data_IF_171732373925
#
_entry.id   IF_171732373925
#
_cell.length_a   1.000
_cell.length_b   1.000
_cell.length_c   1.000
_cell.angle_alpha   90.00
_cell.angle_beta   90.00
_cell.angle_gamma   90.00
#
_symmetry.space_group_name_H-M   'P 1'
#
loop_
_entity.id
_entity.type
_entity.pdbx_description
1 polymer ?
#
# COMPACT_ATOMS: atom_id res chain seq x y z
N UNK A 1 20.74 11.18 0.15
CA UNK A 1 19.73 11.65 -0.94
C UNK A 1 19.46 10.83 -2.39
N UNK A 2 20.19 10.65 -2.89
CA UNK A 2 19.90 9.75 -4.20
C UNK A 2 19.01 8.94 -4.09
N UNK A 3 18.91 7.80 -3.00
CA UNK A 3 18.06 7.07 -3.37
C UNK A 3 16.87 7.31 -3.44
N UNK A 4 16.39 8.62 -2.16
CA UNK A 4 14.88 8.78 -2.59
C UNK A 4 13.91 9.65 -3.48
N UNK A 5 15.55 9.96 -4.49
CA UNK A 5 15.32 10.44 -6.07
C UNK A 5 14.96 9.53 -6.81
N UNK A 6 15.65 8.14 -7.04
CA UNK A 6 15.69 6.83 -7.76
C UNK A 6 14.24 6.15 -7.48
N UNK A 7 13.91 6.11 -5.74
CA UNK A 7 12.87 5.29 -5.67
C UNK A 7 11.25 6.67 -6.52
N UNK A 8 11.48 7.71 -6.21
CA UNK A 8 10.37 8.46 -6.91
C UNK A 8 9.92 8.82 -8.47
N UNK A 9 11.75 8.39 -9.33
CA UNK A 9 11.87 8.15 -10.16
C UNK A 9 11.20 7.12 -11.11
N UNK A 10 11.61 5.98 -9.85
CA UNK A 10 10.98 4.01 -10.48
C UNK A 10 9.72 4.23 -10.51
N UNK A 11 9.05 4.99 -9.70
CA UNK A 11 7.68 4.93 -9.06
C UNK A 11 6.75 6.10 -10.21
N UNK A 12 7.42 7.19 -10.09
CA UNK A 12 6.84 8.22 -11.07
C UNK A 12 7.09 7.65 -12.69
N UNK A 13 8.10 7.01 -13.01
CA UNK A 13 7.92 6.35 -14.44
C UNK A 13 6.91 4.83 -14.60
N UNK A 14 6.85 4.52 -13.50
CA UNK A 14 5.63 3.42 -13.83
C UNK A 14 4.63 3.98 -13.74
N UNK A 15 3.97 5.29 -12.96
CA UNK A 15 2.66 5.38 -12.94
C UNK A 15 2.55 6.38 -14.72
N UNK A 16 3.48 6.91 -14.64
CA UNK A 16 3.36 7.99 -16.28
C UNK A 16 3.69 7.47 -17.55
N UNK A 17 4.54 6.02 -17.20
CA UNK A 17 4.45 5.41 -18.70
C UNK A 17 3.42 4.57 -18.91
N UNK A 18 2.27 4.40 -18.40
CA UNK A 18 0.97 3.12 -18.76
C UNK A 18 0.26 4.11 -17.50
N UNK A 19 -0.72 5.22 -18.11
CA UNK A 19 -2.00 5.10 -17.70
C UNK A 19 -2.98 3.99 -17.85
N UNK A 20 -2.36 2.71 -18.27
CA UNK A 20 -3.23 1.02 -18.65
C UNK A 20 -1.90 0.18 -17.48
N UNK A 21 -1.10 0.69 -17.03
CA UNK A 21 -0.11 0.06 -15.85
C UNK A 21 -0.62 -1.08 -15.27
N UNK A 22 -0.44 -2.43 -15.83
CA UNK A 22 -0.58 -3.53 -15.26
C UNK A 22 -0.37 -3.33 -13.77
N UNK A 23 -1.72 -3.57 -12.98
CA UNK A 23 -1.44 -3.37 -11.52
C UNK A 23 -0.38 -4.16 -10.64
N UNK A 24 0.13 -5.58 -11.31
CA UNK A 24 1.02 -6.57 -10.67
C UNK A 24 2.11 -5.73 -10.94
N UNK A 25 2.62 -5.00 -12.20
CA UNK A 25 3.67 -4.58 -12.64
C UNK A 25 4.17 -3.38 -11.29
N UNK A 26 3.27 -2.49 -10.87
CA UNK A 26 3.02 -0.89 -10.06
C UNK A 26 3.66 -1.87 -8.95
N UNK A 27 2.46 -2.95 -8.06
CA UNK A 27 2.67 -3.94 -7.01
C UNK A 27 4.51 -4.34 -7.09
N UNK A 28 4.55 -4.91 -7.81
CA UNK A 28 6.33 -5.48 -7.88
C UNK A 28 7.09 -4.22 -7.70
N UNK A 29 7.24 -3.35 -8.23
CA UNK A 29 7.69 -1.41 -8.32
C UNK A 29 7.59 -1.10 -6.51
N UNK A 30 6.70 -1.22 -5.89
CA UNK A 30 6.51 -0.88 -4.40
C UNK A 30 7.09 -1.85 -3.81
N UNK A 31 7.00 -3.27 -3.97
CA UNK A 31 7.75 -4.37 -2.91
C UNK A 31 9.26 -3.95 -3.27
N UNK A 32 10.26 -3.50 -4.67
CA UNK A 32 11.09 -3.08 -4.81
C UNK A 32 11.78 -2.03 -4.03
N UNK A 33 10.78 -0.89 -3.73
CA UNK A 33 10.76 0.16 -3.96
C UNK A 33 11.16 -0.03 -2.02
N UNK A 34 10.26 -0.63 -1.20
CA UNK A 34 10.26 -1.33 0.08
C UNK A 34 11.45 -2.00 0.08
N UNK A 35 12.00 -2.84 -0.60
CA UNK A 35 13.00 -3.68 -0.14
C UNK A 35 14.20 -2.77 -0.37
N UNK A 36 14.35 -2.04 -0.90
CA UNK A 36 15.74 -1.09 -1.04
C UNK A 36 15.85 -0.14 -0.02
N UNK A 37 14.43 0.05 0.80
CA UNK A 37 13.98 1.03 1.97
C UNK A 37 14.56 0.48 2.91
N UNK A 38 13.82 -1.04 3.60
CA UNK A 38 14.32 -1.77 4.59
C UNK A 38 15.64 -2.19 4.07
N UNK A 39 16.40 -2.05 3.32
CA UNK A 39 17.96 -2.35 3.24
C UNK A 39 18.18 -1.61 3.39
N UNK A 40 18.31 -0.23 3.79
CA UNK A 40 18.94 0.90 4.47
C UNK A 40 19.32 0.38 5.97
N UNK A 41 20.61 1.27 5.94
CA UNK A 41 21.15 1.18 7.57
C UNK A 41 19.70 2.16 8.59
N UNK A 42 20.09 2.03 9.58
CA UNK A 42 19.05 3.13 10.37
C UNK A 42 19.49 4.32 10.68
N UNK A 43 18.91 5.05 10.24
CA UNK A 43 19.19 7.05 10.19
C UNK A 43 19.25 7.38 8.60
N UNK A 44 19.82 6.34 7.45
CA UNK A 44 19.43 6.34 6.30
C UNK A 44 18.05 6.41 5.08
N UNK A 45 17.05 5.94 6.41
CA UNK A 45 15.97 5.86 5.68
C UNK A 45 15.34 7.05 4.83
N UNK A 46 14.88 7.45 3.86
CA UNK A 46 14.11 8.39 3.22
C UNK A 46 12.44 8.45 3.82
N UNK A 47 12.74 9.08 5.01
CA UNK A 47 11.39 9.45 5.60
C UNK A 47 10.23 10.08 5.07
N UNK A 48 10.24 10.54 4.36
CA UNK A 48 9.06 11.23 3.48
C UNK A 48 8.84 10.36 2.44
N UNK A 49 9.49 9.89 1.63
CA UNK A 49 9.10 8.68 0.53
C UNK A 49 8.79 7.61 0.79
N UNK A 50 9.01 7.51 2.35
CA UNK A 50 8.39 6.19 2.67
C UNK A 50 6.92 6.54 3.56
N UNK A 51 6.98 7.44 3.73
CA UNK A 51 5.48 8.19 4.02
C UNK A 51 4.54 8.67 2.83
N UNK A 52 5.26 8.94 2.05
CA UNK A 52 4.80 8.90 0.45
C UNK A 52 3.91 7.94 0.05
N UNK A 53 5.41 6.52 -0.04
CA UNK A 53 4.92 5.52 -0.53
C UNK A 53 3.60 4.44 -0.06
N UNK A 54 3.96 4.61 1.62
CA UNK A 54 2.65 4.15 2.41
C UNK A 54 1.59 4.56 1.76
N UNK A 55 1.23 6.03 2.22
CA UNK A 55 0.17 6.51 1.94
C UNK A 55 -0.21 6.84 0.59
N UNK A 56 0.50 6.36 -0.63
CA UNK A 56 0.43 5.74 -2.09
C UNK A 56 -0.48 4.82 -2.18
N UNK A 57 0.17 3.67 -2.06
CA UNK A 57 0.11 2.23 -1.59
C UNK A 57 -1.89 2.10 -1.29
N UNK A 58 -1.61 2.70 0.17
CA UNK A 58 -3.22 2.93 0.83
C UNK A 58 -4.69 3.81 -0.01
N UNK A 59 -4.18 4.75 -0.65
CA UNK A 59 -4.80 5.42 -1.47
C UNK A 59 -5.72 4.70 -2.59
N UNK A 60 -4.81 3.58 -3.07
CA UNK A 60 -4.58 3.03 -4.22
C UNK A 60 -5.92 1.89 -4.15
N UNK A 61 -5.75 1.47 -2.68
CA UNK A 61 -6.79 0.47 -2.22
C UNK A 61 -8.51 1.22 -3.01
N UNK A 62 -8.34 2.81 -2.57
CA UNK A 62 -9.57 2.98 -2.51
C UNK A 62 -10.70 3.00 -3.96
N UNK A 63 -10.00 2.45 -5.07
CA UNK A 63 -11.00 2.32 -6.06
C UNK A 63 -11.28 0.80 -6.46
N UNK A 64 -10.47 -0.36 -5.69
CA UNK A 64 -10.26 -2.02 -5.66
C UNK A 64 -11.88 -1.85 -5.03
N UNK A 65 -11.80 -1.24 -3.12
CA UNK A 65 -13.00 -1.12 -2.55
C UNK A 65 -14.09 -0.64 -2.79
N UNK A 66 -14.10 0.45 -3.70
CA UNK A 66 -15.93 0.87 -4.26
C UNK A 66 -15.79 0.13 -5.16
N UNK A 67 -15.22 -0.66 -6.21
CA UNK A 67 -15.59 -2.01 -6.78
C UNK A 67 -15.81 -2.83 -6.48
N UNK A 68 -15.52 -3.33 -4.94
CA UNK A 68 -15.93 -4.55 -4.53
C UNK A 68 -14.80 -5.34 -4.93
N UNK A 69 -13.76 -5.34 -5.43
CA UNK A 69 -12.73 -6.26 -5.98
C UNK A 69 -11.68 -6.72 -4.87
N UNK A 70 -12.51 -7.60 -3.65
CA UNK A 70 -11.79 -7.72 -2.53
C UNK A 70 -10.73 -7.84 -2.59
N UNK A 71 -9.82 -8.66 -3.62
CA UNK A 71 -8.36 -9.58 -3.57
C UNK A 71 -7.58 -8.16 -3.79
N UNK A 72 -7.82 -7.22 -4.99
CA UNK A 72 -7.24 -6.14 -5.05
C UNK A 72 -7.25 -4.97 -3.98
N UNK A 73 -8.28 -5.02 -3.16
CA UNK A 73 -8.48 -4.23 -2.05
C UNK A 73 -7.46 -4.67 -0.54
N UNK A 74 -7.39 -5.64 -0.44
CA UNK A 74 -6.59 -6.26 0.17
C UNK A 74 -5.42 -6.08 0.12
N UNK A 75 -4.65 -6.38 -0.77
CA UNK A 75 -3.32 -6.36 -1.65
C UNK A 75 -2.59 -4.97 -1.38
N UNK A 76 -3.30 -4.05 -1.42
CA UNK A 76 -3.10 -2.43 -1.43
C UNK A 76 -3.38 -1.84 0.42
N UNK A 77 -4.01 -2.24 0.67
CA UNK A 77 -4.00 -2.20 2.13
C UNK A 77 -3.23 -2.40 2.77
N UNK A 78 -3.08 -4.01 2.53
CA UNK A 78 -1.40 -4.42 3.19
C UNK A 78 -0.68 -3.78 2.94
N UNK A 79 -0.10 -3.29 1.67
CA UNK A 79 0.65 -3.00 1.25
C UNK A 79 1.09 -1.30 1.91
N UNK A 80 -0.13 -0.40 2.07
CA UNK A 80 0.30 0.35 2.61
C UNK A 80 0.65 0.40 4.49
N UNK A 81 -0.32 -0.63 4.90
CA UNK A 81 0.28 -1.17 6.17
C UNK A 81 1.71 -1.56 6.73
N UNK A 82 1.97 -2.57 5.83
CA UNK A 82 3.31 -3.16 6.07
C UNK A 82 4.44 -1.89 5.49
N UNK A 83 4.42 -0.68 5.18
CA UNK A 83 5.08 0.23 5.01
C UNK A 83 4.79 1.47 6.03
N UNK A 84 3.71 1.55 6.50
CA UNK A 84 3.46 2.85 7.66
C UNK A 84 4.26 1.99 8.94
N UNK A 85 3.94 0.74 8.67
CA UNK A 85 4.91 0.04 10.19
C UNK A 85 6.46 -0.01 10.20
N UNK A 86 7.07 0.28 9.04
CA UNK A 86 8.52 0.49 9.12
C UNK A 86 8.53 2.12 8.74
N UNK A 87 7.80 3.75 8.88
CA UNK A 87 8.20 4.61 8.40
C UNK A 87 7.96 5.19 9.35
N UNK A 88 8.79 5.56 10.63
CA UNK A 88 8.99 6.89 11.46
C UNK A 88 8.30 7.43 11.26
N UNK A 89 7.09 8.16 11.85
CA UNK A 89 6.12 8.97 12.21
C UNK A 89 4.84 8.62 11.17
N UNK A 90 4.10 7.44 11.46
CA UNK A 90 2.96 6.65 10.91
C UNK A 90 2.40 5.68 11.68
N UNK A 91 2.90 5.78 12.94
CA UNK A 91 2.67 4.65 14.31
C UNK A 91 0.57 4.92 14.17
N UNK A 92 0.51 5.66 14.19
CA UNK A 92 -1.13 6.25 14.65
C UNK A 92 -1.84 6.42 13.20
N UNK A 93 -1.15 6.57 12.07
CA UNK A 93 -1.74 6.30 10.86
C UNK A 93 -2.04 4.40 10.84
N UNK A 94 -0.70 3.91 10.86
CA UNK A 94 -0.93 2.34 10.84
C UNK A 94 -1.97 1.61 11.83
N UNK A 95 -2.12 2.25 12.61
CA UNK A 95 -3.07 2.04 13.87
C UNK A 95 -4.45 2.05 13.05
N UNK A 96 -4.24 3.08 12.33
CA UNK A 96 -6.16 3.77 12.10
C UNK A 96 -6.29 2.31 10.54
N UNK A 97 -4.74 2.03 9.72
CA UNK A 97 -5.24 1.46 8.72
C UNK A 97 -5.53 -0.24 9.27
N UNK A 98 -4.80 -0.43 10.29
CA UNK A 98 -5.24 -2.22 10.47
C UNK A 98 -6.63 -1.85 11.22
N UNK A 99 -7.04 -0.94 11.77
CA UNK A 99 -8.38 -0.84 12.34
C UNK A 99 -9.63 -1.35 11.18
N UNK A 100 -8.82 -0.39 10.35
CA UNK A 100 -9.89 -0.36 9.68
C UNK A 100 -9.99 -1.40 8.21
N UNK A 101 -8.99 -2.40 8.28
CA UNK A 101 -8.80 -3.55 7.72
C UNK A 101 -9.52 -4.52 8.06
N UNK A 102 -9.40 -4.52 9.55
CA UNK A 102 -9.97 -5.73 10.11
C UNK A 102 -11.44 -5.33 10.13
N UNK A 103 -12.10 -4.36 10.54
CA UNK A 103 -13.36 -3.83 10.10
C UNK A 103 -14.01 -4.14 8.96
N UNK A 104 -12.91 -4.29 7.32
CA UNK A 104 -13.67 -4.66 6.10
C UNK A 104 -13.38 -5.99 5.96
N UNK A 105 -12.84 -6.66 6.70
CA UNK A 105 -12.90 -8.13 6.80
C UNK A 105 -13.53 -8.56 7.61
N UNK A 106 -14.26 -8.25 8.62
CA UNK A 106 -15.35 -8.47 9.51
C UNK A 106 -16.48 -8.21 8.69
N UNK A 107 -16.94 -7.53 8.02
CA UNK A 107 -17.98 -6.88 6.71
C UNK A 107 -18.08 -7.90 5.80
N UNK A 108 -16.69 -8.23 4.94
CA UNK A 108 -17.18 -9.60 4.14
C UNK A 108 -17.76 -10.74 4.66
N UNK A 109 -17.08 -11.18 5.72
CA UNK A 109 -17.59 -12.17 6.39
C UNK A 109 -18.99 -12.55 6.77
N UNK A 110 -19.49 -11.00 7.60
CA UNK A 110 -20.87 -11.29 7.40
C UNK A 110 -22.00 -11.04 6.09
N UNK A 111 -21.08 -10.59 4.80
CA UNK A 111 -21.80 -10.61 3.64
C UNK A 111 -21.62 -11.85 3.02
N UNK A 112 -20.65 -13.00 3.33
CA UNK A 112 -20.56 -14.35 2.22
C UNK A 112 -21.49 -15.10 3.81
N UNK A 113 -21.81 -14.70 5.05
CA UNK A 113 -22.96 -15.40 5.79
C UNK A 113 -24.23 -15.18 5.40
N UNK A 114 -24.44 -14.31 5.00
CA UNK A 114 -25.66 -13.80 4.26
C UNK A 114 -25.55 -14.55 3.08
N UNK A 115 -24.85 -14.54 2.56
CA UNK A 115 -25.13 -15.35 0.63
C UNK A 115 -25.01 -16.57 0.86
N UNK A 116 -24.67 -17.40 1.61
CA UNK A 116 -24.68 -18.74 2.33
C UNK A 116 -25.72 -19.05 2.68
N UNK A 117 -27.02 -18.41 3.27
CA UNK A 117 -28.04 -18.88 3.92
C UNK A 117 -29.39 -18.31 3.14
N UNK A 118 -28.21 -18.35 2.24
CA UNK A 118 -30.12 -17.58 0.66
C UNK A 118 -30.00 -19.27 0.16
#
# INVERSE_FOLDING_TARGET
KDVALVIRRLISIAVIYKGDADDEVVYNLYKQAYRIIVGLQEGEYPVDEGKWLATTAWNRAAVPVRLGQVDGARKWMNMGLELARKVPGLETYGACMEDYISGFEKKLEEDDKLRGNL
#
